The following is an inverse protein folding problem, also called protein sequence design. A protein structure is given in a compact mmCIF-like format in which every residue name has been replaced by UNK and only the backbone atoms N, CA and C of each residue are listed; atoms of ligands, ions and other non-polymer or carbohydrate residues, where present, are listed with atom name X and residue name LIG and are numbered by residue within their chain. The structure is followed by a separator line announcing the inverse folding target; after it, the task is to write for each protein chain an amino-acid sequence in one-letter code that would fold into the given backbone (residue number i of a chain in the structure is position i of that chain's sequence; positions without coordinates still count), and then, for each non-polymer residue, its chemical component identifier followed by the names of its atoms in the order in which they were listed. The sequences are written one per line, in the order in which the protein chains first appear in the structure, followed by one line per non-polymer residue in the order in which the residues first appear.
data_IF_436683143799
#
_entry.id   IF_436683143799
#
_cell.length_a   1.000
_cell.length_b   1.000
_cell.length_c   1.000
_cell.angle_alpha   90.00
_cell.angle_beta   90.00
_cell.angle_gamma   90.00
#
_symmetry.space_group_name_H-M   'P 1'
#
loop_
_entity.id
_entity.type
_entity.pdbx_description
1 polymer ?
#
# COMPACT_ATOMS: atom_id res chain seq x y z
N UNK A 1 36.67 -33.90 35.67
CA UNK A 1 37.71 -33.74 36.59
C UNK A 1 38.53 -33.25 36.06
N UNK A 2 39.63 -34.02 36.09
CA UNK A 2 40.97 -33.70 35.93
C UNK A 2 41.52 -33.56 34.46
N UNK A 3 41.18 -33.32 33.26
CA UNK A 3 40.56 -32.95 32.34
C UNK A 3 40.70 -31.51 32.24
N UNK A 4 39.22 -31.00 32.46
CA UNK A 4 39.11 -29.82 32.89
C UNK A 4 39.50 -28.73 33.59
N UNK A 5 40.12 -29.01 34.49
CA UNK A 5 41.73 -28.35 35.15
C UNK A 5 42.64 -28.38 34.40
N UNK A 6 43.38 -29.36 33.87
CA UNK A 6 44.36 -29.50 32.38
C UNK A 6 43.79 -28.19 31.75
N UNK A 7 42.65 -28.35 31.14
CA UNK A 7 42.47 -27.12 30.17
C UNK A 7 42.55 -26.12 30.64
N UNK A 8 41.81 -25.43 32.15
CA UNK A 8 42.17 -24.48 32.44
C UNK A 8 43.37 -24.33 33.24
N UNK A 9 44.39 -24.53 33.41
CA UNK A 9 45.76 -24.76 33.65
C UNK A 9 46.65 -24.81 32.33
N UNK A 10 45.91 -24.67 31.52
CA UNK A 10 46.94 -24.40 30.20
C UNK A 10 45.74 -23.21 29.40
N UNK A 11 44.65 -22.24 29.96
CA UNK A 11 44.33 -21.12 29.45
C UNK A 11 44.85 -20.33 30.91
N UNK A 12 45.34 -20.38 31.58
CA UNK A 12 46.15 -19.38 32.96
C UNK A 12 47.85 -19.63 31.58
N UNK A 13 48.00 -20.41 31.33
CA UNK A 13 49.90 -20.47 30.51
C UNK A 13 49.88 -19.95 30.11
N UNK A 14 48.82 -20.23 28.92
CA UNK A 14 48.72 -18.72 27.48
C UNK A 14 48.29 -17.57 27.80
N UNK A 15 48.51 -16.76 29.26
CA UNK A 15 47.82 -15.81 29.41
C UNK A 15 46.01 -15.32 29.32
N UNK A 16 45.84 -16.50 28.76
CA UNK A 16 43.91 -16.68 28.50
C UNK A 16 43.18 -15.75 29.88
N UNK A 17 43.51 -16.04 30.61
CA UNK A 17 42.80 -16.20 32.01
C UNK A 17 43.73 -16.32 33.25
N UNK A 18 43.76 -15.09 33.88
CA UNK A 18 44.32 -14.56 35.27
C UNK A 18 44.36 -15.93 36.41
N UNK A 19 45.44 -16.51 36.85
CA UNK A 19 45.30 -17.53 37.63
C UNK A 19 44.52 -17.67 38.68
N UNK A 20 43.59 -16.13 39.40
CA UNK A 20 42.75 -16.45 40.13
C UNK A 20 41.57 -16.75 39.86
N UNK A 21 41.17 -16.38 38.79
CA UNK A 21 40.07 -16.46 37.36
C UNK A 21 39.93 -18.10 36.88
N UNK A 22 41.28 -18.65 36.95
CA UNK A 22 40.68 -19.90 36.22
C UNK A 22 40.90 -21.39 37.91
N UNK A 23 40.86 -20.51 39.10
CA UNK A 23 41.05 -21.09 40.54
C UNK A 23 39.69 -20.98 40.32
N UNK A 24 39.03 -19.91 40.14
CA UNK A 24 37.28 -19.37 40.15
C UNK A 24 36.42 -20.61 39.56
N UNK A 25 36.82 -20.35 37.76
CA UNK A 25 36.13 -20.79 36.48
C UNK A 25 36.20 -22.50 37.01
N UNK A 26 37.06 -23.47 37.55
CA UNK A 26 36.96 -24.49 38.17
C UNK A 26 35.95 -24.78 38.85
N UNK A 27 35.66 -24.88 39.92
CA UNK A 27 34.31 -25.24 40.51
C UNK A 27 32.88 -24.89 39.88
N UNK A 28 32.93 -23.27 39.49
CA UNK A 28 31.74 -22.92 38.92
C UNK A 28 31.51 -24.25 37.69
N UNK A 29 32.13 -24.68 36.60
CA UNK A 29 31.77 -25.17 35.58
C UNK A 29 31.56 -26.44 35.71
N UNK A 30 32.37 -27.06 36.80
CA UNK A 30 32.16 -28.19 37.47
C UNK A 30 30.22 -28.50 37.98
N UNK A 31 30.51 -27.15 38.95
CA UNK A 31 28.51 -26.90 39.02
C UNK A 31 27.79 -27.27 37.86
N UNK A 32 27.79 -27.01 37.09
CA UNK A 32 27.16 -26.55 36.09
C UNK A 32 26.78 -27.93 35.20
N UNK A 33 27.88 -29.05 35.98
CA UNK A 33 28.04 -29.78 34.73
C UNK A 33 28.81 -30.35 33.94
N UNK A 34 29.63 -29.06 33.65
CA UNK A 34 30.57 -28.80 32.38
C UNK A 34 31.78 -30.30 32.29
N UNK A 35 31.61 -31.06 31.46
CA UNK A 35 32.48 -32.12 31.61
C UNK A 35 33.19 -32.07 30.07
N UNK A 36 35.03 -32.50 30.09
CA UNK A 36 35.21 -33.09 28.92
C UNK A 36 35.51 -34.73 28.48
N UNK A 37 35.25 -35.13 27.27
CA UNK A 37 34.83 -35.92 26.53
C UNK A 37 36.30 -36.57 26.21
N UNK A 38 37.19 -37.66 26.81
CA UNK A 38 38.35 -37.92 26.09
C UNK A 38 38.19 -39.28 24.97
N UNK A 39 38.76 -38.83 24.22
CA UNK A 39 39.21 -39.92 23.15
C UNK A 39 38.58 -40.69 22.47
N UNK A 40 38.23 -40.60 20.69
CA UNK A 40 38.21 -41.07 19.79
C UNK A 40 37.40 -40.08 18.90
N UNK A 41 37.86 -39.68 17.96
CA UNK A 41 37.18 -39.02 16.27
C UNK A 41 35.88 -39.22 16.30
N UNK A 42 35.41 -38.01 16.88
CA UNK A 42 33.59 -37.34 16.42
C UNK A 42 34.56 -36.10 15.29
N UNK A 43 34.34 -36.59 14.47
CA UNK A 43 34.09 -35.30 13.20
C UNK A 43 33.05 -34.05 14.14
N UNK A 44 33.01 -33.33 13.85
CA UNK A 44 32.30 -32.22 14.51
C UNK A 44 30.92 -32.55 14.03
N UNK A 45 30.00 -33.58 15.05
CA UNK A 45 28.92 -33.55 14.92
C UNK A 45 27.88 -32.39 15.40
N UNK A 46 27.78 -31.33 14.11
CA UNK A 46 27.17 -30.33 14.47
C UNK A 46 26.15 -30.24 15.60
N UNK A 47 26.00 -28.90 16.27
CA UNK A 47 25.02 -28.44 16.99
C UNK A 47 23.49 -28.62 16.17
N UNK A 48 23.52 -29.64 15.09
CA UNK A 48 22.25 -29.56 14.70
C UNK A 48 20.86 -30.70 15.10
N UNK A 49 21.30 -31.11 16.25
CA UNK A 49 19.75 -31.69 16.95
C UNK A 49 19.27 -30.48 18.03
N UNK A 50 20.30 -29.58 18.53
CA UNK A 50 19.82 -28.30 19.16
C UNK A 50 19.32 -27.18 18.15
N UNK A 51 20.30 -26.75 17.34
CA UNK A 51 20.15 -26.11 16.35
C UNK A 51 19.10 -26.59 15.59
N UNK A 52 18.73 -27.79 15.55
CA UNK A 52 17.80 -28.42 14.46
C UNK A 52 16.02 -27.91 14.62
N UNK A 53 15.66 -27.18 15.47
CA UNK A 53 14.84 -26.33 15.78
C UNK A 53 15.00 -24.37 15.95
N UNK A 54 16.09 -24.03 16.36
CA UNK A 54 16.74 -22.80 15.66
C UNK A 54 17.07 -22.24 14.59
N UNK A 55 17.94 -23.27 13.74
CA UNK A 55 17.98 -23.45 12.25
C UNK A 55 17.49 -23.13 11.48
N UNK A 56 15.78 -23.48 11.87
CA UNK A 56 14.83 -23.50 10.61
C UNK A 56 14.05 -22.26 9.61
N UNK A 57 14.78 -21.16 11.41
CA UNK A 57 13.51 -20.25 10.94
C UNK A 57 14.51 -19.05 10.41
N UNK A 58 15.97 -18.83 10.51
CA UNK A 58 17.13 -17.48 10.53
C UNK A 58 17.00 -17.88 8.37
N UNK A 59 17.28 -18.69 7.75
CA UNK A 59 17.42 -18.37 6.55
C UNK A 59 16.43 -19.23 5.67
N UNK A 60 15.19 -18.84 5.59
CA UNK A 60 14.66 -19.47 4.59
C UNK A 60 14.90 -18.14 3.09
N UNK A 61 15.25 -19.07 2.30
CA UNK A 61 15.27 -17.54 1.01
C UNK A 61 14.35 -16.69 1.27
N UNK A 62 14.36 -15.56 1.11
CA UNK A 62 13.34 -14.34 0.77
C UNK A 62 12.21 -14.80 -0.09
N UNK A 63 12.98 -15.15 -1.16
CA UNK A 63 11.22 -15.63 -1.83
C UNK A 63 10.59 -16.76 -1.56
N UNK A 64 11.29 -18.01 -0.62
CA UNK A 64 10.09 -19.10 0.41
C UNK A 64 8.93 -18.36 1.47
N UNK A 65 9.60 -17.07 1.83
CA UNK A 65 9.01 -16.26 2.97
C UNK A 65 8.03 -15.37 2.13
N UNK A 66 8.29 -15.37 0.88
CA UNK A 66 7.56 -14.57 -0.09
C UNK A 66 6.27 -15.35 -0.61
N UNK A 67 7.02 -16.44 -0.89
CA UNK A 67 5.75 -17.44 -1.22
C UNK A 67 4.54 -18.02 -0.59
N UNK A 68 5.12 -18.18 0.78
CA UNK A 68 4.44 -18.53 1.68
C UNK A 68 3.17 -17.30 2.19
N UNK A 69 3.49 -15.97 2.34
CA UNK A 69 2.79 -15.07 1.96
C UNK A 69 1.70 -14.60 1.15
N UNK A 70 2.30 -15.65 -0.52
CA UNK A 70 1.30 -15.06 -1.48
C UNK A 70 0.12 -16.72 -0.96
N UNK A 71 0.62 -17.71 -0.91
CA UNK A 71 0.13 -18.93 -0.83
C UNK A 71 -0.88 -18.39 0.95
N UNK A 72 -0.62 -17.98 1.76
CA UNK A 72 -1.67 -17.43 2.57
C UNK A 72 -2.72 -16.52 2.30
N UNK A 73 -1.99 -15.44 1.92
CA UNK A 73 -3.18 -14.58 1.13
C UNK A 73 -4.43 -15.08 0.02
N UNK A 74 -3.72 -16.19 -0.57
CA UNK A 74 -4.98 -16.70 -1.47
C UNK A 74 -6.18 -17.47 -0.77
N UNK A 75 -5.45 -18.09 -0.09
CA UNK A 75 -6.16 -18.70 1.34
C UNK A 75 -7.36 -17.61 1.77
N UNK A 76 -6.80 -16.86 2.24
CA UNK A 76 -7.61 -15.41 3.00
C UNK A 76 -8.38 -15.06 1.57
N UNK A 77 -8.40 -14.84 0.74
CA UNK A 77 -9.22 -14.25 -0.42
C UNK A 77 -10.48 -15.41 -0.45
N UNK A 78 -9.98 -16.52 -0.72
CA UNK A 78 -11.01 -17.77 -0.90
C UNK A 78 -11.30 -18.09 -0.01
N UNK A 79 -10.76 -18.35 1.40
CA UNK A 79 -11.93 -18.05 2.52
C UNK A 79 -12.88 -17.28 2.88
N UNK A 80 -12.51 -15.94 2.94
CA UNK A 80 -13.53 -14.86 3.04
C UNK A 80 -14.05 -14.83 1.87
N UNK A 81 -14.06 -15.16 0.42
CA UNK A 81 -15.26 -15.06 -0.94
C UNK A 81 -16.14 -15.95 -0.63
N UNK A 82 -15.76 -17.22 0.05
CA UNK A 82 -16.49 -18.40 0.14
C UNK A 82 -17.75 -18.14 1.74
N UNK A 83 -16.98 -17.27 2.71
CA UNK A 83 -17.83 -17.23 4.29
C UNK A 83 -18.87 -16.24 3.45
N UNK A 84 -18.32 -15.12 2.38
CA UNK A 84 -19.36 -14.14 1.58
C UNK A 84 -20.41 -14.85 0.89
N UNK A 85 -20.10 -15.78 0.71
CA UNK A 85 -21.30 -16.54 -0.36
C UNK A 85 -22.09 -17.25 0.60
N UNK A 86 -21.87 -17.54 1.76
CA UNK A 86 -22.45 -18.54 2.57
C UNK A 86 -22.90 -17.98 4.18
N UNK A 87 -22.43 -16.95 4.40
CA UNK A 87 -22.60 -15.88 5.94
C UNK A 87 -23.68 -14.95 5.50
N UNK A 88 -24.62 -13.95 6.32
CA UNK A 88 -24.61 -12.90 6.81
C UNK A 88 -23.34 -12.14 6.56
N UNK A 89 -24.19 -10.65 6.13
CA UNK A 89 -22.73 -9.55 5.83
C UNK A 89 -21.84 -9.50 7.38
N UNK A 90 -22.74 -9.71 8.32
CA UNK A 90 -22.28 -9.60 9.86
C UNK A 90 -21.65 -10.51 10.65
N UNK A 91 -21.31 -11.92 9.67
CA UNK A 91 -20.14 -13.07 9.81
C UNK A 91 -19.05 -12.34 9.61
N UNK A 92 -18.63 -12.23 8.37
CA UNK A 92 -17.90 -11.51 7.97
C UNK A 92 -16.62 -10.70 8.78
N UNK A 93 -16.93 -9.87 9.25
CA UNK A 93 -16.52 -8.83 10.35
C UNK A 93 -15.73 -9.69 11.52
N UNK A 94 -16.31 -10.47 11.95
CA UNK A 94 -15.47 -10.95 12.82
C UNK A 94 -14.70 -11.73 12.70
N UNK A 95 -14.84 -12.62 10.98
CA UNK A 95 -13.42 -13.31 10.07
C UNK A 95 -12.24 -12.54 9.65
N UNK A 96 -13.22 -11.15 9.34
CA UNK A 96 -11.59 -10.52 9.13
C UNK A 96 -10.97 -10.15 10.42
N UNK A 97 -11.58 -9.54 11.53
CA UNK A 97 -11.11 -9.47 12.49
C UNK A 97 -9.90 -10.04 12.96
N UNK A 98 -10.46 -11.96 13.40
CA UNK A 98 -9.75 -12.78 13.79
C UNK A 98 -8.43 -13.37 13.36
N UNK A 99 -8.91 -13.11 11.65
CA UNK A 99 -7.55 -13.33 10.82
C UNK A 99 -6.65 -11.97 10.45
N UNK A 100 -7.03 -10.67 10.82
CA UNK A 100 -6.45 -9.83 11.36
C UNK A 100 -5.50 -10.06 12.63
N UNK A 101 -5.62 -10.19 13.25
CA UNK A 101 -5.51 -10.31 14.70
C UNK A 101 -4.68 -11.67 14.76
N UNK A 102 -4.89 -12.81 13.79
CA UNK A 102 -3.47 -14.11 13.25
C UNK A 102 -2.31 -13.35 12.81
N UNK A 103 -2.64 -12.91 11.49
CA UNK A 103 -1.92 -12.73 10.16
C UNK A 103 -1.11 -11.81 10.02
N UNK A 104 -2.12 -10.28 10.78
CA UNK A 104 -1.00 -9.02 10.80
C UNK A 104 -0.30 -8.77 12.46
N UNK A 105 -1.49 -9.02 13.01
CA UNK A 105 -0.64 -8.83 14.79
C UNK A 105 0.51 -9.39 15.22
N UNK A 106 0.32 -11.18 15.16
CA UNK A 106 1.27 -12.03 15.84
C UNK A 106 1.73 -12.31 14.61
N UNK A 107 1.72 -12.54 13.19
CA UNK A 107 2.37 -13.16 12.47
C UNK A 107 3.18 -11.96 11.45
N UNK A 108 2.61 -10.71 11.38
CA UNK A 108 3.68 -9.42 10.66
C UNK A 108 3.40 -9.61 9.10
N UNK A 109 2.71 -10.77 8.91
CA UNK A 109 2.66 -10.93 6.99
C UNK A 109 1.89 -9.77 6.44
N UNK A 110 2.82 -9.02 5.38
CA UNK A 110 2.55 -7.69 4.77
C UNK A 110 1.38 -7.63 3.62
N UNK A 111 1.58 -8.94 2.61
CA UNK A 111 0.48 -9.66 1.96
C UNK A 111 -0.94 -9.64 2.38
N UNK A 112 -1.05 -10.63 3.26
CA UNK A 112 -2.05 -10.93 3.99
C UNK A 112 -2.78 -9.33 4.27
N UNK A 113 -1.92 -8.91 5.25
CA UNK A 113 -2.20 -7.23 5.88
C UNK A 113 -3.29 -6.18 4.69
N UNK A 114 -2.40 -6.33 3.79
CA UNK A 114 -3.32 -5.56 2.43
C UNK A 114 -4.46 -6.06 1.99
N UNK A 115 -4.53 -7.70 1.68
CA UNK A 115 -5.92 -8.08 1.20
C UNK A 115 -6.85 -8.32 2.22
N UNK A 116 -6.68 -8.63 3.57
CA UNK A 116 -7.59 -8.06 5.21
C UNK A 116 -8.05 -6.54 5.09
N UNK A 117 -7.27 -5.65 4.76
CA UNK A 117 -7.80 -4.47 4.78
C UNK A 117 -8.59 -4.15 3.36
N UNK A 118 -8.58 -4.42 2.30
CA UNK A 118 -9.10 -4.10 1.02
C UNK A 118 -10.47 -4.85 1.63
N UNK A 119 -10.30 -6.14 1.88
CA UNK A 119 -11.59 -7.16 2.23
C UNK A 119 -12.49 -5.99 3.12
N UNK A 120 -12.04 -5.95 3.89
CA UNK A 120 -12.36 -4.45 5.06
C UNK A 120 -13.46 -3.30 4.21
N UNK A 121 -12.62 -2.85 3.60
CA UNK A 121 -12.93 -1.87 2.49
C UNK A 121 -14.03 -1.85 1.77
N UNK A 122 -14.42 -3.26 1.26
CA UNK A 122 -15.48 -4.14 0.56
C UNK A 122 -16.46 -3.98 1.23
N UNK A 123 -16.25 -5.01 3.04
CA UNK A 123 -17.12 -4.72 3.96
C UNK A 123 -17.93 -3.50 4.35
N UNK A 124 -17.19 -2.60 4.47
CA UNK A 124 -17.28 -1.72 4.92
C UNK A 124 -18.93 -0.69 3.45
N UNK A 125 -18.28 -0.80 2.28
CA UNK A 125 -18.81 -0.48 1.30
C UNK A 125 -19.92 -1.45 1.20
N UNK A 126 -20.35 -2.46 1.28
CA UNK A 126 -21.45 -3.49 1.79
C UNK A 126 -22.44 -2.92 2.49
N UNK A 127 -21.94 -2.62 3.88
CA UNK A 127 -22.53 -2.47 5.22
C UNK A 127 -23.09 -0.97 4.85
N UNK A 128 -22.10 -0.21 4.66
CA UNK A 128 -22.77 1.73 4.02
C UNK A 128 -23.93 1.03 3.16
N UNK A 129 -23.78 0.56 1.90
CA UNK A 129 -24.53 0.38 0.88
C UNK A 129 -25.89 0.09 1.45
N UNK A 130 -26.05 -1.09 1.91
CA UNK A 130 -27.13 -1.27 2.99
C UNK A 130 -28.27 -0.46 3.84
N UNK A 131 -27.29 0.46 4.37
CA UNK A 131 -28.40 1.36 5.42
C UNK A 131 -28.30 2.84 4.24
N UNK A 132 -27.41 3.08 3.38
CA UNK A 132 -27.12 4.22 2.31
C UNK A 132 -27.00 3.62 1.08
N UNK A 133 -28.28 3.78 0.46
CA UNK A 133 -27.95 3.36 -1.28
C UNK A 133 -27.90 4.70 -1.59
N UNK A 134 -26.30 4.31 -2.50
CA UNK A 134 -25.85 5.13 -3.26
C UNK A 134 -26.76 5.74 -4.57
N UNK A 135 -26.78 7.22 -4.38
CA UNK A 135 -28.06 7.68 -5.15
C UNK A 135 -27.19 7.28 -6.77
N UNK A 136 -28.13 6.40 -7.65
CA UNK A 136 -28.58 5.96 -9.08
C UNK A 136 -28.21 7.46 -9.57
N UNK A 137 -27.99 8.71 -9.37
CA UNK A 137 -27.60 10.22 -9.34
C UNK A 137 -26.18 10.27 -9.01
N UNK A 138 -25.28 9.73 -9.63
CA UNK A 138 -23.78 10.09 -8.75
C UNK A 138 -23.74 11.39 -8.55
N UNK A 139 -24.11 12.32 -9.00
CA UNK A 139 -23.61 14.41 -8.74
C UNK A 139 -25.06 15.12 -8.57
N UNK A 140 -26.25 14.35 -8.71
CA UNK A 140 -27.07 15.55 -8.77
C UNK A 140 -28.09 15.44 -7.40
N UNK A 141 -27.56 14.70 -6.74
CA UNK A 141 -28.55 13.98 -4.90
C UNK A 141 -27.03 13.79 -4.40
N UNK A 142 -26.11 14.91 -4.55
CA UNK A 142 -25.87 14.85 -3.33
C UNK A 142 -26.21 15.18 -2.12
N UNK A 143 -26.83 14.38 -1.51
CA UNK A 143 -28.00 14.53 -0.37
C UNK A 143 -27.15 13.90 0.87
N UNK A 144 -27.98 14.12 2.33
CA UNK A 144 -27.57 13.53 3.15
C UNK A 144 -27.35 12.25 3.17
N UNK A 145 -27.77 11.07 2.19
CA UNK A 145 -26.95 9.55 1.88
C UNK A 145 -25.84 9.99 1.38
N UNK A 146 -25.26 10.58 0.49
CA UNK A 146 -23.99 10.25 0.17
C UNK A 146 -23.01 10.96 1.28
N UNK A 147 -23.20 11.64 2.04
CA UNK A 147 -22.16 12.19 2.97
C UNK A 147 -22.30 10.98 4.38
N UNK A 148 -23.81 10.66 4.30
CA UNK A 148 -23.59 9.12 5.39
C UNK A 148 -23.11 8.20 4.90
N UNK A 149 -23.09 7.77 3.56
CA UNK A 149 -22.33 6.47 3.12
C UNK A 149 -20.63 6.64 3.34
N UNK A 150 -20.26 8.14 2.86
CA UNK A 150 -19.08 8.00 3.61
C UNK A 150 -18.54 8.29 4.86
N UNK A 151 -19.12 8.35 5.76
CA UNK A 151 -18.89 8.78 7.00
C UNK A 151 -18.26 7.44 7.54
N UNK A 152 -18.80 6.08 7.39
CA UNK A 152 -18.40 4.98 8.23
C UNK A 152 -17.06 4.54 7.59
N UNK A 153 -16.56 5.15 6.33
CA UNK A 153 -15.43 4.85 6.19
C UNK A 153 -13.99 5.06 7.06
N UNK A 154 -13.57 6.63 7.32
CA UNK A 154 -13.11 6.77 7.81
C UNK A 154 -12.78 6.18 9.28
N UNK A 155 -14.14 6.00 9.77
CA UNK A 155 -13.89 5.46 11.47
C UNK A 155 -13.59 3.89 11.48
N UNK A 156 -13.95 3.43 10.45
CA UNK A 156 -13.74 1.84 10.84
C UNK A 156 -12.50 1.48 9.71
N UNK A 157 -11.83 2.25 9.08
CA UNK A 157 -10.43 2.32 8.68
C UNK A 157 -9.36 3.09 9.48
N UNK A 158 -9.91 4.11 10.31
CA UNK A 158 -9.08 4.37 11.24
C UNK A 158 -8.56 3.62 12.86
N UNK A 159 -10.15 3.16 12.76
CA UNK A 159 -10.06 1.86 13.94
C UNK A 159 -8.94 0.88 13.62
N UNK A 160 -9.08 0.24 12.29
CA UNK A 160 -8.27 -1.02 12.06
C UNK A 160 -6.69 -0.06 11.94
N UNK A 161 -6.43 0.75 11.19
CA UNK A 161 -5.17 1.82 11.62
C UNK A 161 -5.01 1.25 13.13
N UNK A 162 -5.72 1.91 13.68
CA UNK A 162 -5.20 1.98 14.89
C UNK A 162 -4.06 1.06 15.90
N UNK A 163 -4.91 -0.37 15.62
CA UNK A 163 -5.36 -1.81 16.41
C UNK A 163 -4.05 -2.19 15.50
N UNK A 164 -4.14 -2.32 14.08
CA UNK A 164 -2.85 -2.88 13.66
C UNK A 164 -1.62 -2.42 12.42
N UNK A 165 -2.00 -1.16 12.47
CA UNK A 165 -0.46 -0.07 12.15
C UNK A 165 -0.78 -0.30 10.77
N UNK A 166 -1.23 -0.98 9.74
CA UNK A 166 -1.18 -1.33 8.24
C UNK A 166 -1.61 0.34 7.73
N UNK A 167 0.10 0.43 6.86
CA UNK A 167 0.26 1.55 6.39
C UNK A 167 -1.20 1.78 5.33
N UNK A 168 -1.68 0.83 4.61
CA UNK A 168 -3.04 1.18 3.40
C UNK A 168 -4.13 1.24 3.92
N UNK A 169 -4.57 1.17 5.52
CA UNK A 169 -5.50 1.10 6.13
C UNK A 169 -5.75 2.68 6.81
N UNK A 170 -4.21 3.31 6.95
CA UNK A 170 -3.91 5.08 7.17
C UNK A 170 -4.79 5.79 5.85
N UNK A 171 -4.06 5.56 4.76
CA UNK A 171 -3.89 6.35 3.68
C UNK A 171 -5.86 5.57 3.41
N UNK A 172 -6.41 4.89 3.12
CA UNK A 172 -8.21 4.51 3.48
C UNK A 172 -8.58 6.08 3.72
N UNK A 173 -8.41 5.54 5.47
CA UNK A 173 -8.92 6.63 6.27
C UNK A 173 -8.57 8.34 5.75
N UNK A 174 -7.59 8.38 5.50
CA UNK A 174 -7.40 9.50 4.91
C UNK A 174 -8.34 10.37 3.74
N UNK A 175 -7.93 9.25 2.92
CA UNK A 175 -8.77 9.73 1.48
C UNK A 175 -10.24 9.25 1.79
N UNK A 176 -10.67 8.77 2.39
CA UNK A 176 -12.76 8.82 3.05
C UNK A 176 -12.84 10.13 4.16
N UNK A 177 -11.99 10.18 4.45
CA UNK A 177 -11.86 11.54 5.31
C UNK A 177 -12.14 12.54 4.57
N UNK A 178 -11.06 12.76 3.28
CA UNK A 178 -10.98 13.88 2.46
C UNK A 178 -12.50 13.80 1.91
N UNK A 179 -12.61 12.97 1.15
CA UNK A 179 -14.16 12.68 0.45
C UNK A 179 -14.98 13.24 1.62
N UNK A 180 -15.25 12.58 3.01
CA UNK A 180 -16.46 12.99 4.01
C UNK A 180 -16.38 14.30 4.09
N UNK A 181 -15.18 15.22 4.30
CA UNK A 181 -14.96 16.84 4.33
C UNK A 181 -15.64 17.36 2.87
N UNK A 182 -15.16 16.33 1.86
CA UNK A 182 -16.16 17.17 0.59
C UNK A 182 -17.47 17.26 0.19
N UNK A 183 -18.23 16.06 0.60
CA UNK A 183 -19.52 15.84 0.80
C UNK A 183 -20.26 16.54 1.47
N UNK A 184 -19.68 16.94 2.90
CA UNK A 184 -20.33 17.87 4.10
C UNK A 184 -20.25 19.31 3.51
N UNK A 185 -19.06 19.86 2.97
CA UNK A 185 -18.41 21.11 2.11
C UNK A 185 -19.97 21.49 1.23
N UNK A 186 -20.13 19.86 0.47
CA UNK A 186 -21.34 20.37 -0.56
C UNK A 186 -22.52 20.68 -0.46
N UNK A 187 -23.00 19.35 0.61
CA UNK A 187 -23.84 19.23 1.54
C UNK A 187 -24.04 20.84 1.97
N UNK A 188 -23.15 21.92 2.70
CA UNK A 188 -23.51 22.89 2.99
C UNK A 188 -23.52 24.04 2.44
N UNK A 189 -22.73 23.99 0.98
CA UNK A 189 -23.35 25.04 0.13
C UNK A 189 -24.85 24.57 -0.36
N UNK A 190 -24.98 23.44 -0.81
CA UNK A 190 -26.73 23.28 -1.30
C UNK A 190 -27.53 23.28 0.39
N UNK A 191 -27.49 23.60 1.20
CA UNK A 191 -28.57 23.90 2.28
C UNK A 191 -28.64 25.22 2.29
N UNK A 192 -27.26 25.99 2.34
CA UNK A 192 -26.97 27.80 2.55
C UNK A 192 -27.35 27.92 1.43
N UNK A 193 -27.61 27.59 -0.07
CA UNK A 193 -28.22 28.00 -1.01
C UNK A 193 -29.64 27.96 -1.03
N UNK A 194 -30.22 27.16 -0.28
CA UNK A 194 -31.95 26.28 -0.88
C UNK A 194 -31.98 26.10 -2.02
N UNK A 195 -31.46 26.07 -2.76
CA UNK A 195 -31.58 24.97 -4.27
C UNK A 195 -31.24 23.24 -4.07
N UNK A 196 -32.23 22.89 -4.47
CA UNK A 196 -31.39 21.28 -4.39
C UNK A 196 -30.57 20.53 -5.78
N UNK A 197 -31.03 21.68 -6.84
CA UNK A 197 -30.17 21.68 -7.68
C UNK A 197 -28.84 22.62 -7.93
N UNK A 198 -28.31 22.92 -6.94
CA UNK A 198 -27.34 23.97 -7.31
C UNK A 198 -25.71 23.46 -7.90
N UNK A 199 -25.43 22.57 -7.57
CA UNK A 199 -24.41 21.95 -8.14
C UNK A 199 -24.67 21.74 -9.71
N UNK A 200 -26.04 21.30 -10.07
CA UNK A 200 -25.72 21.30 -11.38
C UNK A 200 -26.38 22.44 -12.45
N UNK A 201 -26.39 23.17 -11.44
CA UNK A 201 -26.76 25.01 -11.76
C UNK A 201 -25.09 25.42 -11.91
N UNK A 202 -24.57 25.33 -11.37
CA UNK A 202 -22.83 25.32 -10.72
C UNK A 202 -21.85 24.58 -10.85
N UNK A 203 -21.61 24.17 -12.27
CA UNK A 203 -20.88 22.90 -12.67
C UNK A 203 -19.57 22.83 -12.31
N UNK A 204 -19.06 24.38 -12.49
CA UNK A 204 -17.71 25.02 -12.44
C UNK A 204 -17.07 24.77 -10.63
N UNK A 205 -17.77 25.33 -10.07
CA UNK A 205 -17.67 25.08 -8.52
C UNK A 205 -17.53 23.88 -7.80
N UNK A 206 -18.62 22.83 -8.58
CA UNK A 206 -17.94 21.44 -8.00
C UNK A 206 -17.11 21.17 -8.34
N UNK A 207 -16.81 21.27 -9.34
CA UNK A 207 -15.21 20.91 -10.55
C UNK A 207 -14.21 21.61 -9.92
N UNK A 208 -14.39 22.85 -8.95
CA UNK A 208 -12.80 23.09 -7.89
C UNK A 208 -13.18 22.60 -7.11
N UNK A 209 -14.20 22.32 -6.06
CA UNK A 209 -14.00 21.62 -4.92
C UNK A 209 -13.72 20.45 -4.92
N UNK A 210 -14.24 19.92 -6.04
CA UNK A 210 -13.11 18.26 -6.04
C UNK A 210 -11.58 18.40 -6.39
N UNK A 211 -11.18 19.51 -7.32
CA UNK A 211 -9.92 19.60 -7.48
C UNK A 211 -9.06 19.88 -6.20
N UNK A 212 -9.83 20.97 -5.54
CA UNK A 212 -9.10 21.47 -3.97
C UNK A 212 -9.05 20.62 -2.83
N UNK A 213 -10.29 19.38 -3.13
CA UNK A 213 -9.43 18.16 -2.78
C UNK A 213 -8.77 17.47 -3.15
N UNK A 214 -8.84 17.20 -3.95
CA UNK A 214 -7.44 16.10 -5.15
C UNK A 214 -6.58 16.77 -4.77
N UNK A 215 -5.88 18.07 -4.71
CA UNK A 215 -4.75 18.73 -4.42
C UNK A 215 -4.20 18.50 -2.81
N UNK A 216 -5.56 18.72 -1.58
CA UNK A 216 -5.36 18.44 -0.61
C UNK A 216 -5.02 17.37 0.02
N UNK A 217 -5.71 16.29 -0.90
CA UNK A 217 -4.92 14.60 -0.74
C UNK A 217 -3.29 14.39 -1.39
N UNK A 218 -3.43 15.23 -2.44
CA UNK A 218 -1.73 14.88 -2.62
C UNK A 218 -1.20 15.54 -2.27
N UNK A 219 -1.20 16.87 -1.48
CA UNK A 219 -0.33 17.48 -0.60
C UNK A 219 -0.28 16.83 0.70
N UNK A 220 -1.20 15.91 1.40
CA UNK A 220 -1.03 14.93 2.20
C UNK A 220 -0.17 14.16 1.75
N UNK A 221 -0.13 13.44 0.75
CA UNK A 221 0.76 12.10 0.37
C UNK A 221 2.37 13.12 0.35
N UNK A 222 2.36 13.93 -0.28
CA UNK A 222 3.92 15.01 -0.36
C UNK A 222 4.16 15.31 1.11
N UNK A 223 3.50 15.41 1.53
CA UNK A 223 3.69 15.53 3.46
C UNK A 223 4.67 14.04 4.03
N UNK A 224 3.77 13.25 3.22
CA UNK A 224 4.28 11.59 4.11
C UNK A 224 5.69 11.49 3.58
N UNK A 225 5.29 11.76 2.54
CA UNK A 225 6.91 11.16 1.46
C UNK A 225 7.87 12.14 1.84
N UNK A 226 7.96 13.27 2.22
CA UNK A 226 8.70 14.56 2.51
C UNK A 226 9.67 14.17 3.57
N UNK A 227 8.42 13.31 5.28
CA UNK A 227 8.84 13.36 6.27
C UNK A 227 9.38 11.84 6.52
N UNK A 228 9.93 11.63 5.41
CA UNK A 228 10.99 10.03 5.41
C UNK A 228 11.82 9.80 4.39
N UNK A 229 12.64 10.75 3.96
CA UNK A 229 13.66 10.90 3.16
C UNK A 229 14.73 9.74 3.10
N UNK A 230 15.21 9.19 3.92
CA UNK A 230 15.94 8.30 4.32
C UNK A 230 15.00 6.77 4.12
N UNK A 231 13.64 6.97 4.17
CA UNK A 231 13.24 5.54 4.45
C UNK A 231 13.53 4.20 5.25
N UNK A 232 13.05 5.18 6.71
CA UNK A 232 13.45 4.18 7.81
C UNK A 232 12.04 4.35 8.23
N UNK A 233 10.54 4.71 8.12
CA UNK A 233 9.88 4.64 8.71
C UNK A 233 8.81 4.15 7.85
N UNK A 234 7.89 3.43 8.06
CA UNK A 234 5.98 3.31 7.74
C UNK A 234 5.49 4.49 7.11
N UNK A 235 5.99 5.49 6.63
CA UNK A 235 5.62 6.69 6.18
C UNK A 235 5.73 7.02 4.56
N UNK A 236 7.02 6.62 4.35
CA UNK A 236 7.11 6.22 3.13
C UNK A 236 6.21 5.07 2.49
N UNK A 237 5.61 4.05 3.45
CA UNK A 237 4.17 3.35 2.68
C UNK A 237 3.22 3.61 2.77
N UNK A 238 3.00 4.69 3.81
CA UNK A 238 1.50 5.68 3.71
C UNK A 238 1.56 6.39 2.31
N UNK A 239 2.66 7.14 2.29
CA UNK A 239 3.04 8.02 0.65
C UNK A 239 2.20 7.50 -0.15
N UNK A 240 2.99 5.93 -0.39
CA UNK A 240 2.60 5.44 -1.61
C UNK A 240 1.18 5.03 -1.89
N UNK A 241 0.72 4.82 -0.90
CA UNK A 241 -0.79 4.29 -0.87
C UNK A 241 -1.43 5.18 -0.70
N UNK A 242 -1.34 6.65 -0.59
CA UNK A 242 -1.91 8.18 -0.42
C UNK A 242 -1.68 8.92 -2.05
N UNK A 243 -0.28 8.67 -2.85
CA UNK A 243 -0.54 8.68 -4.13
C UNK A 243 -1.12 7.76 -4.72
N UNK A 244 -1.33 6.67 -4.99
CA UNK A 244 -2.13 5.60 -5.27
C UNK A 244 -3.31 5.87 -5.35
N UNK A 245 -4.13 6.71 -4.66
CA UNK A 245 -5.54 7.70 -4.37
C UNK A 245 -5.20 8.56 -5.34
N UNK A 246 -4.55 9.98 -4.90
CA UNK A 246 -4.39 11.01 -5.22
C UNK A 246 -4.65 11.13 -6.47
N UNK A 247 -3.18 10.36 -7.50
CA UNK A 247 -3.82 10.26 -9.10
C UNK A 247 -4.45 10.31 -9.22
N UNK A 248 -5.84 9.53 -9.51
CA UNK A 248 -7.01 9.25 -9.91
C UNK A 248 -7.91 10.35 -9.64
N UNK A 249 -7.80 10.49 -7.86
CA UNK A 249 -8.54 11.94 -8.18
C UNK A 249 -8.75 13.22 -8.42
N UNK A 250 -7.06 13.37 -8.99
CA UNK A 250 -6.37 14.72 -9.67
C UNK A 250 -6.88 14.51 -11.53
N UNK A 251 -6.76 13.42 -11.31
CA UNK A 251 -7.48 12.82 -13.23
C UNK A 251 -8.71 13.71 -13.54
N UNK A 252 -9.48 12.82 -12.21
CA UNK A 252 -10.89 13.08 -12.10
C UNK A 252 -11.51 14.74 -12.47
N UNK A 253 -10.75 15.37 -11.21
CA UNK A 253 -11.25 16.62 -10.65
C UNK A 253 -10.73 17.88 -11.96
N UNK A 254 -9.30 17.70 -12.53
CA UNK A 254 -9.24 17.86 -13.87
C UNK A 254 -9.77 17.61 -14.70
N UNK A 255 -10.49 16.84 -15.49
CA UNK A 255 -11.47 15.99 -16.47
C UNK A 255 -12.79 16.69 -16.27
N UNK A 256 -13.23 17.39 -14.83
CA UNK A 256 -14.75 17.24 -14.29
C UNK A 256 -14.43 18.90 -14.81
N UNK A 257 -13.15 19.87 -14.39
CA UNK A 257 -13.04 20.95 -14.81
C UNK A 257 -13.15 21.52 -16.21
N UNK A 258 -12.54 20.24 -17.28
CA UNK A 258 -12.33 20.83 -18.69
C UNK A 258 -13.97 20.52 -19.54
N UNK A 259 -14.88 19.33 -18.63
CA UNK A 259 -16.14 19.35 -19.04
C UNK A 259 -16.90 20.36 -19.82
N UNK A 260 -16.85 21.28 -20.55
CA UNK A 260 -17.12 23.01 -20.70
C UNK A 260 -18.88 22.45 -21.15
N UNK A 261 -19.36 21.35 -21.73
CA UNK A 261 -20.69 21.33 -21.98
C UNK A 261 -21.98 20.68 -21.39
N UNK A 262 -21.52 20.91 -20.13
CA UNK A 262 -21.94 20.95 -18.81
C UNK A 262 -22.77 19.12 -18.90
N UNK A 263 -22.45 18.09 -19.37
CA UNK A 263 -22.66 16.74 -19.91
C UNK A 263 -22.13 16.15 -18.66
N UNK A 264 -22.72 16.41 -17.32
CA UNK A 264 -21.67 15.34 -16.46
C UNK A 264 -21.84 14.24 -16.26
N UNK A 265 -22.87 13.27 -17.19
CA UNK A 265 -23.36 12.13 -17.16
C UNK A 265 -22.45 11.36 -18.06
N UNK A 266 -21.30 11.71 -18.78
CA UNK A 266 -20.77 10.94 -19.15
C UNK A 266 -19.03 10.53 -18.99
N UNK A 267 -19.09 10.99 -17.19
CA UNK A 267 -18.19 10.56 -16.64
C UNK A 267 -18.00 9.45 -16.13
N UNK A 268 -18.86 8.62 -15.80
CA UNK A 268 -19.37 6.97 -15.90
C UNK A 268 -19.76 6.41 -16.60
N UNK A 269 -20.29 6.87 -18.18
CA UNK A 269 -20.48 5.96 -19.00
C UNK A 269 -19.25 5.74 -20.37
N UNK A 270 -18.55 6.70 -20.49
CA UNK A 270 -17.74 6.84 -21.73
C UNK A 270 -15.89 6.55 -22.09
N UNK A 271 -15.93 5.29 -21.96
CA UNK A 271 -14.83 5.67 -23.13
C UNK A 271 -15.41 5.24 -24.52
N UNK A 272 -15.45 7.21 -24.53
CA UNK A 272 -16.22 7.23 -25.88
C UNK A 272 -14.55 8.15 -26.20
N UNK A 273 -13.67 7.85 -27.44
CA UNK A 273 -12.31 8.06 -27.99
C UNK A 273 -12.31 10.08 -28.43
N UNK A 274 -12.58 10.54 -27.18
CA UNK A 274 -12.50 11.73 -27.03
C UNK A 274 -12.16 11.87 -26.12
N UNK A 275 -10.61 12.57 -26.16
CA UNK A 275 -9.94 13.66 -26.47
C UNK A 275 -8.66 13.85 -26.19
N UNK A 276 -7.52 13.94 -26.97
CA UNK A 276 -6.15 13.49 -26.67
C UNK A 276 -5.64 14.68 -25.74
N UNK A 277 -6.48 15.54 -24.78
CA UNK A 277 -6.69 15.36 -23.44
C UNK A 277 -6.38 14.95 -22.46
N UNK A 278 -7.12 13.40 -22.01
CA UNK A 278 -6.35 12.70 -21.26
C UNK A 278 -5.35 12.21 -21.47
N UNK A 279 -4.66 12.00 -22.85
CA UNK A 279 -3.29 11.56 -22.92
C UNK A 279 -2.53 12.60 -22.21
N UNK A 280 -2.59 13.47 -22.54
CA UNK A 280 -1.23 15.12 -22.24
C UNK A 280 -2.15 14.66 -20.61
N UNK A 281 -2.86 14.67 -19.74
CA UNK A 281 -3.30 14.65 -18.32
C UNK A 281 -2.31 13.62 -17.71
N UNK A 282 -2.92 12.40 -18.27
CA UNK A 282 -1.81 11.24 -17.73
C UNK A 282 -0.23 11.11 -18.39
N UNK A 283 0.14 11.56 -19.30
CA UNK A 283 1.63 12.09 -19.49
C UNK A 283 2.09 13.10 -18.30
N UNK A 284 1.59 14.20 -18.20
CA UNK A 284 1.39 15.32 -17.56
C UNK A 284 2.05 14.60 -15.82
N UNK A 285 0.76 13.88 -15.34
CA UNK A 285 0.71 12.75 -14.08
C UNK A 285 2.02 11.86 -13.95
N UNK A 286 2.36 11.16 -15.43
CA UNK A 286 3.23 10.26 -14.95
C UNK A 286 4.81 11.42 -15.22
N UNK A 287 4.86 12.06 -15.87
CA UNK A 287 6.17 13.05 -15.63
C UNK A 287 6.35 13.66 -13.72
N UNK A 288 4.68 13.75 -13.30
CA UNK A 288 5.03 14.42 -12.20
C UNK A 288 5.39 13.02 -11.29
N UNK A 289 5.04 12.29 -11.38
CA UNK A 289 5.22 10.42 -10.74
C UNK A 289 6.67 10.53 -10.87
N UNK A 290 7.35 10.68 -12.01
CA UNK A 290 8.83 10.43 -12.10
C UNK A 290 9.37 11.66 -11.37
N UNK A 291 9.39 12.39 -11.17
CA UNK A 291 9.88 13.85 -10.64
C UNK A 291 9.97 13.00 -8.95
N UNK A 292 8.99 12.91 -8.64
CA UNK A 292 8.70 12.57 -7.14
C UNK A 292 9.06 11.21 -6.73
N UNK A 293 9.83 10.58 -7.75
CA UNK A 293 10.54 9.02 -7.66
C UNK A 293 9.18 8.36 -6.76
N UNK A 294 8.19 8.57 -7.53
CA UNK A 294 7.21 7.28 -6.81
C UNK A 294 6.17 6.38 -8.15
N UNK A 295 6.60 5.34 -8.30
CA UNK A 295 6.05 4.06 -8.50
C UNK A 295 4.48 4.07 -8.49
N UNK A 296 3.87 4.63 -7.33
CA UNK A 296 2.57 4.59 -7.03
C UNK A 296 1.93 5.57 -7.90
N UNK A 297 2.18 6.78 -9.11
CA UNK A 297 1.58 7.35 -9.89
C UNK A 297 1.28 6.44 -10.99
N UNK A 298 2.38 5.53 -11.53
CA UNK A 298 2.56 4.74 -12.84
C UNK A 298 1.64 3.56 -12.34
N UNK A 299 1.36 2.95 -11.36
CA UNK A 299 0.58 2.21 -10.69
C UNK A 299 -1.06 2.45 -10.23
N UNK A 300 -1.36 3.74 -10.29
CA UNK A 300 -2.30 4.48 -9.91
C UNK A 300 -3.10 4.72 -11.50
N UNK A 301 -1.88 5.12 -12.66
CA UNK A 301 -3.02 5.20 -14.06
C UNK A 301 -2.67 3.42 -14.71
N UNK A 302 -2.27 2.74 -14.59
CA UNK A 302 -2.65 1.10 -14.66
C UNK A 302 -3.88 0.87 -13.93
N UNK A 303 -3.67 1.03 -12.81
CA UNK A 303 -5.01 0.86 -12.01
C UNK A 303 -6.35 1.30 -12.73
N UNK A 304 -6.56 2.70 -13.37
CA UNK A 304 -7.14 3.45 -13.61
C UNK A 304 -7.34 3.02 -14.94
N UNK A 305 -6.49 2.99 -15.78
CA UNK A 305 -6.98 2.12 -17.42
C UNK A 305 -7.18 0.78 -17.48
N UNK A 306 -6.89 -0.45 -16.57
CA UNK A 306 -7.42 -1.64 -16.24
C UNK A 306 -9.08 -1.35 -16.27
N UNK A 307 -9.42 -0.32 -15.10
CA UNK A 307 -10.83 -0.12 -15.27
C UNK A 307 -11.43 0.74 -15.97
N UNK A 308 -11.11 1.45 -16.99
CA UNK A 308 -11.66 1.88 -18.24
C UNK A 308 -11.35 0.50 -19.58
N UNK A 309 -10.67 -0.06 -19.57
CA UNK A 309 -10.61 -1.17 -20.45
C UNK A 309 -11.60 -2.21 -19.74
N UNK A 310 -11.98 -2.99 -18.69
CA UNK A 310 -13.21 -3.04 -18.06
C UNK A 310 -14.72 -2.66 -18.26
N UNK A 311 -14.85 -1.27 -18.24
CA UNK A 311 -15.76 -0.40 -18.80
C UNK A 311 -16.25 -0.78 -20.31
N UNK A 312 -14.87 -0.96 -21.16
CA UNK A 312 -15.38 -0.78 -22.68
C UNK A 312 -15.95 -2.36 -22.90
N UNK A 313 -15.31 -3.38 -22.32
CA UNK A 313 -16.00 -4.97 -22.19
C UNK A 313 -17.25 -4.92 -21.78
N UNK A 314 -17.75 -3.92 -20.87
CA UNK A 314 -18.82 -4.52 -19.96
C UNK A 314 -20.04 -3.85 -20.75
N UNK A 315 -19.71 -2.62 -22.00
CA UNK A 315 -20.48 -1.77 -23.02
C UNK A 315 -20.72 -2.33 -24.35
N UNK A 316 -19.62 -2.92 -24.85
CA UNK A 316 -19.35 -3.34 -26.12
C UNK A 316 -19.26 -4.59 -26.71
N UNK A 317 -21.17 -4.83 -27.11
CA UNK A 317 -21.63 -5.83 -28.00
C UNK A 317 -20.91 -5.53 -29.37
N UNK A 318 -19.83 -5.66 -29.44
CA UNK A 318 -19.66 -5.39 -31.10
C UNK A 318 -18.07 -5.87 -31.18
N UNK A 319 -17.99 -6.74 -32.25
CA UNK A 319 -16.42 -7.29 -33.21
C UNK A 319 -15.68 -5.73 -33.37
N UNK A 320 -14.44 -6.13 -33.03
CA UNK A 320 -13.22 -5.70 -33.85
C UNK A 320 -11.81 -6.14 -33.08
N UNK A 321 -11.25 -6.92 -33.04
CA UNK A 321 -10.14 -7.29 -31.89
C UNK A 321 -8.98 -6.54 -32.22
N UNK A 322 -9.00 -5.81 -33.04
CA UNK A 322 -7.51 -5.19 -33.51
C UNK A 322 -7.29 -3.47 -32.43
N UNK A 323 -8.24 -3.20 -32.52
CA UNK A 323 -8.19 -1.78 -31.50
C UNK A 323 -7.92 -1.99 -30.09
N UNK A 324 -8.97 -3.11 -29.54
CA UNK A 324 -8.72 -3.10 -28.08
C UNK A 324 -7.41 -4.02 -28.21
N UNK A 325 -6.72 -4.70 -28.98
CA UNK A 325 -5.50 -5.68 -28.56
C UNK A 325 -4.16 -4.43 -28.82
N UNK A 326 -4.59 -3.70 -29.78
CA UNK A 326 -3.33 -2.61 -30.12
C UNK A 326 -3.38 -1.42 -29.06
N UNK A 327 -4.37 -0.86 -28.08
CA UNK A 327 -4.53 -0.21 -27.11
C UNK A 327 -3.74 -0.80 -26.00
N UNK A 328 -4.30 -2.30 -26.12
CA UNK A 328 -3.23 -3.33 -25.00
C UNK A 328 -2.18 -3.27 -25.31
N UNK A 329 -1.54 -3.58 -26.13
CA UNK A 329 -0.04 -3.56 -26.96
C UNK A 329 0.63 -2.24 -26.23
N UNK A 330 0.43 -1.35 -26.62
CA UNK A 330 0.97 0.14 -26.56
C UNK A 330 1.17 0.48 -25.27
N UNK A 331 -0.18 0.44 -25.15
CA UNK A 331 -0.29 0.93 -23.39
C UNK A 331 0.83 -0.21 -22.51
N UNK A 332 0.57 -1.58 -22.53
CA UNK A 332 1.78 -2.78 -21.95
C UNK A 332 2.81 -2.45 -22.50
N UNK A 333 2.92 -2.15 -23.94
CA UNK A 333 4.62 -2.24 -23.87
C UNK A 333 5.05 -0.14 -23.21
N UNK A 334 4.70 0.83 -23.28
CA UNK A 334 4.48 1.89 -21.92
C UNK A 334 4.79 1.51 -20.43
N UNK A 335 3.98 0.74 -20.09
CA UNK A 335 4.53 0.24 -18.88
C UNK A 335 5.18 -0.94 -18.76
N UNK A 336 5.71 -1.50 -19.27
CA UNK A 336 6.93 -2.37 -19.57
C UNK A 336 7.95 -1.67 -19.52
N UNK A 337 7.99 -0.85 -20.51
CA UNK A 337 9.17 0.34 -20.73
C UNK A 337 9.54 1.12 -19.25
N UNK A 338 8.45 1.28 -18.72
CA UNK A 338 8.24 2.58 -17.51
C UNK A 338 8.72 1.78 -16.22
N UNK A 339 8.16 0.61 -16.26
CA UNK A 339 8.32 -0.44 -15.04
C UNK A 339 9.96 -1.10 -14.76
N UNK A 340 10.33 -1.32 -15.83
CA UNK A 340 11.48 -2.23 -15.98
C UNK A 340 12.48 -0.97 -16.45
N UNK A 341 12.15 0.20 -16.96
CA UNK A 341 13.15 1.51 -17.39
C UNK A 341 13.57 2.74 -16.02
N UNK A 342 12.73 2.49 -15.05
CA UNK A 342 12.83 3.80 -14.07
C UNK A 342 13.54 4.00 -13.79
N UNK A 343 15.07 3.72 -13.41
CA UNK A 343 16.31 3.75 -12.97
C UNK A 343 16.95 4.85 -14.11
N UNK A 344 16.55 4.65 -15.31
CA UNK A 344 17.38 5.41 -16.07
C UNK A 344 16.64 6.46 -16.44
N UNK A 345 15.01 6.18 -17.01
CA UNK A 345 14.55 7.26 -16.78
C UNK A 345 14.44 8.35 -16.23
N UNK A 346 14.76 8.40 -14.91
CA UNK A 346 14.68 9.46 -13.68
C UNK A 346 16.00 9.89 -13.53
N UNK A 347 17.36 9.09 -13.74
CA UNK A 347 18.27 9.97 -13.99
C UNK A 347 18.43 10.98 -15.39
N UNK A 348 17.69 10.77 -16.68
CA UNK A 348 17.67 11.74 -17.28
C UNK A 348 16.65 12.90 -16.66
N UNK A 349 15.32 12.69 -16.05
CA UNK A 349 14.72 13.59 -16.28
C UNK A 349 15.70 14.56 -14.97
N UNK A 350 16.09 13.67 -13.64
CA UNK A 350 16.64 14.77 -12.96
C UNK A 350 18.10 15.85 -13.05
N UNK A 351 18.34 15.53 -14.57
CA UNK A 351 19.88 16.05 -15.03
C UNK A 351 19.35 17.38 -15.92
N UNK A 352 17.55 17.30 -16.05
CA UNK A 352 17.17 18.02 -16.28
C UNK A 352 16.65 19.48 -15.16
N UNK A 353 16.91 18.96 -14.00
CA UNK A 353 15.80 20.02 -13.02
C UNK A 353 17.60 20.93 -12.52
N UNK A 354 16.90 22.00 -12.24
CA UNK A 354 17.73 22.78 -11.24
C UNK A 354 18.04 22.25 -10.15
N UNK A 355 19.33 22.33 -9.58
CA UNK A 355 19.60 22.13 -8.46
C UNK A 355 19.80 22.07 -6.93
N UNK A 356 18.37 23.42 -7.07
CA UNK A 356 17.95 23.24 -5.83
C UNK A 356 16.88 22.87 -4.94
N UNK A 357 16.03 22.28 -6.46
CA UNK A 357 15.19 21.49 -6.47
C UNK A 357 15.44 19.61 -5.95
N UNK A 358 16.32 19.14 -6.69
CA UNK A 358 17.09 18.20 -6.53
C UNK A 358 17.59 17.56 -5.43
N UNK A 359 18.20 18.57 -4.62
CA UNK A 359 19.03 18.09 -3.02
C UNK A 359 17.69 18.56 -2.21
N UNK A 360 16.69 18.93 -2.65
CA UNK A 360 15.29 18.09 -1.75
C UNK A 360 14.53 17.10 -2.15
N UNK A 361 14.87 16.29 -3.06
CA UNK A 361 14.13 15.38 -3.80
C UNK A 361 14.99 14.20 -2.75
N UNK A 362 14.66 12.63 -2.54
CA UNK A 362 15.44 11.11 -2.54
C UNK A 362 16.42 11.31 -3.23
N UNK A 363 17.88 11.31 -2.52
CA UNK A 363 18.53 10.92 -3.34
C UNK A 363 18.56 9.77 -4.55
N UNK A 364 18.89 10.15 -5.79
CA UNK A 364 19.06 8.93 -6.69
C UNK A 364 19.80 7.93 -6.68
N UNK A 365 20.98 8.17 -6.27
CA UNK A 365 22.25 7.21 -5.78
C UNK A 365 23.02 7.41 -4.23
N UNK A 366 22.85 6.12 -3.45
CA UNK A 366 23.39 6.17 -2.50
C UNK A 366 25.02 6.55 -3.00
N UNK A 367 25.27 7.54 -2.38
CA UNK A 367 26.74 8.35 -2.46
C UNK A 367 27.46 7.45 -1.89
N UNK A 368 28.63 6.45 -3.34
CA UNK A 368 29.78 5.25 -2.61
C UNK A 368 30.49 6.59 -2.51
N UNK A 369 30.80 6.96 -1.21
CA UNK A 369 31.97 7.49 -0.95
C UNK A 369 33.24 7.32 -1.64
N UNK A 370 33.92 7.70 -1.91
CA UNK A 370 35.34 6.83 -2.55
C UNK A 370 36.15 6.30 -1.19
#
# INVERSE_FOLDING_TARGET
MTELRSILDEAVRQELISPEAGGRLLPFLTERGVAVIEGGVAEAQPAMEAEGQAWSDTETPRFVRGFHDVLITIGVVVALGGLWGLAALYAVLPAIIVLSEILVRRQRLALPAVSLTIALLCWTFLLMSFFFKPGTSAFNDIGAEATQFVAGFPIILGLYYARYRVPLSLALCITSAVALVLTLLLRLMQWASGDPQFFSNHPLLLAVAFLVCALGLFATALYFDLGDRLRRTTRSDIAFWLHLGAAPALLFSVRLLMSFDGNFLDVAQAVSIKTPIIVISVVVLMLVGLVIDRRAFVTSGLLSLGFAIYGIFRQGSATVDTYIFTTLIVVGAIVLIIGTGWMPLRRIVLRALPAAISQRLPPAVLAATP
#
